data_IF_974443407323
#
_entry.id   IF_974443407323
#
_cell.length_a   1.000
_cell.length_b   1.000
_cell.length_c   1.000
_cell.angle_alpha   90.00
_cell.angle_beta   90.00
_cell.angle_gamma   90.00
#
_symmetry.space_group_name_H-M   'P 1'
#
loop_
_entity.id
_entity.type
_entity.pdbx_description
1 polymer ?
#
# COMPACT_ATOMS: atom_id res chain seq x y z
N UNK A 1 -6.46 -19.10 3.67
CA UNK A 1 -5.85 -17.68 2.40
C UNK A 1 -6.51 -17.78 1.39
N UNK A 2 -6.39 -16.63 1.09
CA UNK A 2 -7.00 -16.24 -0.54
C UNK A 2 -5.66 -15.22 -1.19
N UNK A 3 -5.72 -15.23 -2.27
CA UNK A 3 -4.76 -14.32 -3.68
C UNK A 3 -5.16 -13.10 -3.59
N UNK A 4 -4.63 -12.18 -3.66
CA UNK A 4 -5.07 -11.08 -4.12
C UNK A 4 -4.36 -10.61 -4.69
N UNK A 5 -4.71 -9.42 -5.34
CA UNK A 5 -4.19 -8.21 -6.37
C UNK A 5 -3.86 -7.14 -6.51
N UNK A 6 -3.29 -6.28 -5.84
CA UNK A 6 -3.51 -4.84 -5.33
C UNK A 6 -3.13 -4.23 -6.29
N UNK A 7 -3.16 -3.43 -7.20
CA UNK A 7 -3.50 -2.40 -8.16
C UNK A 7 -3.33 -1.16 -7.98
N UNK A 8 -1.79 -0.72 -7.99
CA UNK A 8 -1.51 1.05 -7.70
C UNK A 8 -0.66 1.89 -8.70
N UNK A 9 -0.91 2.90 -8.78
CA UNK A 9 -0.20 3.81 -9.85
C UNK A 9 0.95 4.18 -8.48
N UNK A 10 2.41 4.18 -9.37
CA UNK A 10 3.54 4.77 -8.05
C UNK A 10 3.74 6.01 -8.42
N UNK A 11 4.94 6.65 -8.00
CA UNK A 11 5.38 8.06 -8.08
C UNK A 11 5.97 8.58 -9.55
N UNK A 12 6.05 7.27 -10.14
CA UNK A 12 6.12 7.45 -11.79
C UNK A 12 5.31 7.67 -12.51
N UNK A 13 4.11 7.71 -12.29
CA UNK A 13 2.52 7.61 -12.94
C UNK A 13 2.30 5.91 -13.39
N UNK A 14 2.95 5.34 -12.97
CA UNK A 14 3.28 3.52 -13.95
C UNK A 14 2.27 2.89 -12.64
N UNK A 15 1.63 2.26 -13.44
CA UNK A 15 0.68 1.32 -12.94
C UNK A 15 0.99 -0.37 -12.86
N UNK A 16 1.69 -0.55 -11.09
CA UNK A 16 2.13 -1.64 -10.79
C UNK A 16 0.66 -2.48 -9.89
N UNK A 17 1.13 -3.71 -9.98
CA UNK A 17 0.34 -4.68 -8.81
C UNK A 17 1.03 -5.84 -8.49
N UNK A 18 0.59 -6.02 -6.82
CA UNK A 18 1.58 -6.93 -6.02
C UNK A 18 0.70 -8.16 -5.94
N UNK A 19 1.05 -8.99 -5.61
CA UNK A 19 -0.11 -10.19 -4.88
C UNK A 19 0.41 -10.11 -3.63
N UNK A 20 -0.91 -10.08 -2.77
CA UNK A 20 -1.18 -10.52 -1.23
C UNK A 20 -1.66 -11.35 -1.01
N UNK A 21 -1.22 -12.10 -0.28
CA UNK A 21 -2.22 -13.43 0.52
C UNK A 21 -2.98 -13.01 1.78
N UNK A 22 -3.96 -13.06 1.88
CA UNK A 22 -4.84 -12.88 3.61
C UNK A 22 -5.97 -13.98 3.41
N UNK A 23 -6.74 -13.78 4.61
CA UNK A 23 -7.80 -15.06 4.40
C UNK A 23 -9.41 -13.76 4.06
N UNK A 24 -9.06 -12.83 4.30
CA UNK A 24 -10.24 -11.58 3.86
C UNK A 24 -9.34 -10.32 3.14
N UNK A 25 -10.55 -9.65 2.40
CA UNK A 25 -10.23 -8.23 1.79
C UNK A 25 -9.29 -7.32 2.37
N UNK A 26 -8.21 -7.48 1.48
CA UNK A 26 -7.41 -6.68 2.49
C UNK A 26 -7.49 -5.19 2.51
N UNK A 27 -7.46 -3.98 3.74
CA UNK A 27 -7.82 -2.87 3.93
C UNK A 27 -7.17 -1.71 3.04
N UNK A 28 -6.86 -0.71 2.63
CA UNK A 28 -6.07 0.29 1.93
C UNK A 28 -5.02 0.30 2.76
N UNK A 29 -5.25 0.41 3.55
CA UNK A 29 -3.92 0.50 5.05
C UNK A 29 -3.11 -0.82 4.88
N UNK A 30 -3.02 -2.09 4.55
CA UNK A 30 -2.98 -3.39 4.57
C UNK A 30 -1.72 -3.21 3.00
N UNK A 31 -2.39 -2.92 1.85
CA UNK A 31 -2.13 -2.55 0.72
C UNK A 31 -1.09 -1.96 0.90
N UNK A 32 -1.29 -0.08 1.71
CA UNK A 32 -0.40 0.59 1.57
C UNK A 32 0.76 -0.36 2.01
N UNK A 33 1.11 -1.06 3.07
CA UNK A 33 2.27 -0.93 3.74
C UNK A 33 2.83 -2.18 2.97
N UNK A 34 2.12 -2.75 2.42
CA UNK A 34 2.88 -3.86 1.38
C UNK A 34 3.52 -2.59 -0.03
N UNK A 35 3.03 -1.73 -0.56
CA UNK A 35 3.18 -1.13 -1.57
C UNK A 35 4.25 -0.36 -1.03
N UNK A 36 4.26 0.60 -0.13
CA UNK A 36 5.47 0.28 0.66
C UNK A 36 6.73 0.04 0.85
N UNK A 37 6.77 -1.20 1.47
CA UNK A 37 7.88 -1.91 1.58
C UNK A 37 8.41 -2.47 0.22
N UNK A 38 7.49 -2.46 -0.78
CA UNK A 38 8.42 -3.11 -1.99
C UNK A 38 8.82 -1.65 -2.82
N UNK A 39 8.12 -0.64 -3.23
CA UNK A 39 9.16 0.39 -3.39
C UNK A 39 9.97 1.21 -2.39
N UNK A 40 9.81 0.99 -1.09
CA UNK A 40 10.84 1.49 -0.44
C UNK A 40 11.14 1.20 0.46
N UNK A 41 11.64 -0.19 0.18
CA UNK A 41 12.43 -1.39 1.47
C UNK A 41 13.65 -0.49 2.12
N UNK A 42 13.74 0.52 1.90
CA UNK A 42 15.04 1.25 2.97
C UNK A 42 14.36 2.09 4.01
N UNK A 43 13.04 2.49 3.35
CA UNK A 43 12.57 3.25 3.78
C UNK A 43 11.26 2.40 5.04
N UNK A 44 11.61 1.05 5.08
CA UNK A 44 11.22 0.35 6.15
C UNK A 44 11.90 0.74 7.72
N UNK A 45 12.15 1.29 7.62
CA UNK A 45 12.69 1.66 9.04
C UNK A 45 12.26 3.45 9.35
N UNK A 46 11.84 3.99 8.20
CA UNK A 46 11.11 5.05 8.98
C UNK A 46 10.13 5.41 9.36
N UNK A 47 9.92 5.28 10.48
CA UNK A 47 8.66 5.84 11.99
C UNK A 47 8.00 6.48 11.48
N UNK A 48 6.65 5.60 11.27
CA UNK A 48 5.34 6.46 10.71
C UNK A 48 5.02 7.15 11.21
N UNK A 49 5.44 6.98 12.82
CA UNK A 49 4.48 7.40 13.93
C UNK A 49 3.80 8.90 14.21
N UNK A 50 3.98 9.55 13.73
CA UNK A 50 3.46 10.91 13.43
C UNK A 50 2.19 11.00 12.84
N UNK A 51 2.24 9.54 11.93
CA UNK A 51 0.55 9.86 10.77
C UNK A 51 0.37 8.55 11.52
N UNK A 52 0.94 7.78 12.60
CA UNK A 52 -0.36 6.69 13.09
C UNK A 52 -0.99 7.33 14.12
N UNK A 53 -0.94 8.18 14.68
CA UNK A 53 -1.74 9.07 16.02
C UNK A 53 -2.84 10.05 15.32
N UNK A 54 -2.93 10.00 14.30
CA UNK A 54 -3.66 10.83 13.46
C UNK A 54 -5.03 10.51 12.51
N UNK A 55 -4.50 9.15 11.57
CA UNK A 55 -5.18 8.81 10.96
C UNK A 55 -5.51 7.45 10.92
N UNK A 56 -6.41 6.92 10.26
CA UNK A 56 -7.20 5.35 10.08
C UNK A 56 -6.34 4.80 8.91
N UNK A 57 -5.73 5.48 8.13
CA UNK A 57 -4.80 5.02 6.97
C UNK A 57 -3.61 5.77 6.87
N UNK A 58 -2.41 6.13 7.65
CA UNK A 58 -1.70 7.03 7.51
C UNK A 58 -0.04 6.62 6.50
N UNK A 59 -0.33 5.61 6.21
CA UNK A 59 0.53 4.57 5.24
C UNK A 59 0.01 4.99 3.59
N UNK A 60 -1.24 4.80 3.50
CA UNK A 60 -2.40 5.41 2.19
C UNK A 60 -1.93 6.75 1.82
N UNK A 61 -2.03 7.26 3.35
CA UNK A 61 -1.84 8.99 2.88
C UNK A 61 -0.80 9.37 2.65
N UNK A 62 0.51 8.92 3.17
CA UNK A 62 1.45 9.22 3.50
C UNK A 62 2.06 8.80 1.49
N UNK A 63 1.74 7.59 1.12
CA UNK A 63 2.07 7.16 -0.15
C UNK A 63 1.63 8.01 -1.48
N UNK A 64 0.39 8.39 -1.05
CA UNK A 64 -0.31 9.38 -2.17
C UNK A 64 -0.06 10.89 -1.76
N UNK A 65 0.17 11.27 -0.90
CA UNK A 65 0.38 12.90 -0.63
C UNK A 65 1.65 13.26 -0.64
N UNK A 66 3.31 12.37 0.09
CA UNK A 66 4.19 12.65 -0.28
C UNK A 66 5.11 11.94 -0.91
N UNK A 67 4.17 10.58 -1.89
CA UNK A 67 5.12 10.19 -3.10
C UNK A 67 4.70 9.83 -4.15
N UNK A 68 2.94 10.26 -4.39
CA UNK A 68 2.01 10.32 -5.58
C UNK A 68 1.81 9.13 -5.68
N UNK A 69 2.01 7.47 -4.82
CA UNK A 69 1.35 6.59 -4.63
C UNK A 69 -0.16 6.39 -4.61
N UNK A 70 -1.24 6.07 -5.55
CA UNK A 70 -2.28 5.47 -5.42
C UNK A 70 -2.92 4.29 -5.96
N UNK A 71 -3.49 4.00 -4.69
CA UNK A 71 -4.17 2.53 -4.61
C UNK A 71 -5.08 2.74 -5.40
N UNK A 72 -5.41 1.51 -6.81
CA UNK A 72 -6.52 1.83 -8.02
C UNK A 72 -7.59 0.49 -7.66
N UNK A 73 -6.71 -0.51 -7.37
CA UNK A 73 -8.23 -1.48 -7.41
C UNK A 73 -7.46 -2.99 -6.18
N UNK A 74 -8.04 -3.64 -5.73
CA UNK A 74 -7.57 -4.53 -4.66
C UNK A 74 -9.12 -5.82 -4.98
N UNK A 75 -8.26 -6.44 -5.81
CA UNK A 75 -9.33 -7.82 -6.37
C UNK A 75 -8.32 -9.26 -5.98
N UNK A 76 -9.88 -9.97 -6.09
CA UNK A 76 -9.11 -11.70 -5.65
C UNK A 76 -8.23 -12.00 -6.85
N UNK A 77 -7.21 -12.73 -6.87
CA UNK A 77 -6.59 -13.22 -7.80
C UNK A 77 -7.33 -14.69 -8.31
N UNK A 78 -7.16 -15.06 -9.35
CA UNK A 78 -7.87 -16.04 -9.91
C UNK A 78 -7.45 -17.58 -9.74
#
# INVERSE_FOLDING_TARGET
MKDWVITFVDQKGERTSLPFTAELEPSIEEAARLIRTHLFPVLGELDLNDFQDREPSPTAKWLKEQNGVEITAITEAP
#
